data_IF_554773444118
#
_entry.id   IF_554773444118
#
_cell.length_a   1.000
_cell.length_b   1.000
_cell.length_c   1.000
_cell.angle_alpha   90.00
_cell.angle_beta   90.00
_cell.angle_gamma   90.00
#
_symmetry.space_group_name_H-M   'P 1'
#
loop_
_entity.id
_entity.type
_entity.pdbx_description
1 polymer ?
#
# COMPACT_ATOMS: atom_id res chain seq x y z
N UNK A 1 -33.40 -18.46 -50.26
CA UNK A 1 -33.69 -18.11 -48.97
C UNK A 1 -32.18 -18.43 -48.21
N UNK A 2 -31.05 -17.09 -48.29
CA UNK A 2 -29.78 -17.15 -47.79
C UNK A 2 -30.10 -17.31 -46.66
N UNK A 3 -29.35 -17.64 -45.80
CA UNK A 3 -28.92 -18.40 -44.05
C UNK A 3 -28.28 -17.55 -43.81
N UNK A 4 -28.24 -16.42 -43.43
CA UNK A 4 -27.40 -14.95 -42.46
C UNK A 4 -27.06 -15.62 -41.39
N UNK A 5 -25.88 -16.54 -41.97
CA UNK A 5 -25.19 -16.85 -40.39
C UNK A 5 -24.11 -15.70 -39.77
N UNK A 6 -24.94 -14.72 -38.69
CA UNK A 6 -24.25 -13.71 -37.62
C UNK A 6 -23.18 -14.24 -36.55
N UNK A 7 -21.88 -14.63 -37.00
CA UNK A 7 -21.21 -14.94 -35.64
C UNK A 7 -21.13 -13.71 -35.09
N UNK A 8 -21.84 -14.15 -33.91
CA UNK A 8 -21.55 -13.18 -32.59
C UNK A 8 -20.39 -13.21 -32.26
N UNK A 9 -19.67 -11.47 -32.37
CA UNK A 9 -18.26 -11.45 -31.87
C UNK A 9 -18.83 -12.00 -30.50
N UNK A 10 -17.78 -12.79 -29.73
CA UNK A 10 -18.04 -12.78 -28.33
C UNK A 10 -17.08 -11.56 -27.85
N UNK A 11 -17.24 -10.56 -27.44
CA UNK A 11 -16.56 -9.81 -26.22
C UNK A 11 -16.13 -10.42 -25.21
N UNK A 12 -14.80 -10.94 -24.82
CA UNK A 12 -14.47 -10.80 -23.83
C UNK A 12 -13.98 -9.81 -23.57
N UNK A 13 -15.07 -9.66 -22.19
CA UNK A 13 -14.72 -7.86 -21.21
C UNK A 13 -13.63 -8.26 -21.37
N UNK A 14 -13.18 -7.18 -21.75
CA UNK A 14 -11.12 -7.45 -21.02
C UNK A 14 -11.64 -6.60 -19.52
N UNK A 15 -11.63 -7.92 -18.55
CA UNK A 15 -11.27 -7.57 -17.19
C UNK A 15 -10.36 -6.71 -16.56
N UNK A 16 -10.62 -4.94 -16.97
CA UNK A 16 -9.91 -4.44 -16.20
C UNK A 16 -9.22 -4.71 -14.99
N UNK A 17 -7.82 -5.40 -15.66
CA UNK A 17 -6.82 -5.69 -14.39
C UNK A 17 -6.78 -4.43 -13.19
N UNK A 18 -7.62 -4.09 -12.53
CA UNK A 18 -7.41 -2.72 -11.23
C UNK A 18 -6.16 -3.13 -10.27
N UNK A 19 -4.90 -3.12 -11.38
CA UNK A 19 -3.72 -3.16 -10.17
C UNK A 19 -3.79 -1.74 -9.32
N UNK A 20 -2.96 -1.73 -8.37
CA UNK A 20 -3.06 -0.67 -7.38
C UNK A 20 -1.85 -0.63 -6.69
N UNK A 21 -1.42 0.68 -6.87
CA UNK A 21 -0.08 1.26 -6.24
C UNK A 21 -0.51 1.18 -4.95
N UNK A 22 0.61 0.59 -4.11
CA UNK A 22 0.43 0.45 -2.72
C UNK A 22 1.62 0.95 -1.92
N UNK A 23 1.93 2.11 -1.50
CA UNK A 23 3.06 2.46 -0.74
C UNK A 23 3.58 1.87 0.83
N UNK A 24 4.16 0.87 1.04
CA UNK A 24 4.53 0.38 2.43
C UNK A 24 5.86 1.08 2.99
N UNK A 25 5.45 1.65 4.42
CA UNK A 25 6.50 1.68 5.17
C UNK A 25 6.55 0.90 6.18
N UNK A 26 8.02 0.97 6.37
CA UNK A 26 8.10 -0.17 8.13
C UNK A 26 9.36 0.72 8.79
N UNK A 27 9.20 0.48 9.88
CA UNK A 27 10.40 0.76 11.04
C UNK A 27 10.89 -0.30 11.33
N UNK A 28 12.02 -0.68 11.58
CA UNK A 28 13.06 -1.15 12.07
C UNK A 28 13.90 -0.85 13.10
N UNK A 29 13.77 -1.36 14.65
CA UNK A 29 14.96 -0.92 15.29
C UNK A 29 16.16 -1.55 14.79
N UNK A 30 17.45 -0.36 14.86
CA UNK A 30 18.47 -0.85 14.98
C UNK A 30 19.47 -2.29 15.04
N UNK A 31 18.70 -2.79 16.32
CA UNK A 31 19.93 -3.40 16.82
C UNK A 31 19.47 -5.17 16.84
N UNK A 32 17.49 -4.60 17.22
CA UNK A 32 16.95 -5.94 17.48
C UNK A 32 16.23 -6.83 15.91
N UNK A 33 16.21 -5.55 14.96
CA UNK A 33 15.59 -5.75 13.73
C UNK A 33 14.11 -5.75 13.84
N UNK A 34 14.19 -5.62 15.27
CA UNK A 34 12.25 -6.07 15.47
C UNK A 34 11.73 -4.48 14.84
N UNK A 35 10.37 -4.89 13.77
CA UNK A 35 9.69 -4.07 12.90
C UNK A 35 8.98 -3.28 14.59
N UNK A 36 9.49 -2.37 14.75
CA UNK A 36 7.83 -1.29 15.78
C UNK A 36 6.82 -0.52 15.06
N UNK A 37 7.17 -0.55 13.80
CA UNK A 37 5.85 -0.43 12.84
C UNK A 37 5.70 -0.70 11.69
N UNK A 38 4.65 -0.69 11.05
CA UNK A 38 4.33 -1.11 9.55
C UNK A 38 2.92 -0.54 8.92
N UNK A 39 3.23 0.53 8.11
CA UNK A 39 2.11 0.66 7.48
C UNK A 39 1.75 0.49 6.17
N UNK A 40 0.54 0.68 5.62
CA UNK A 40 -0.38 0.65 4.03
C UNK A 40 -0.36 2.25 3.85
N UNK A 41 -0.71 2.42 2.82
CA UNK A 41 -0.75 3.48 1.96
C UNK A 41 -1.89 3.04 0.84
N UNK A 42 -2.45 3.44 0.43
CA UNK A 42 -3.15 3.40 -0.97
C UNK A 42 -4.24 4.41 -1.17
N UNK A 43 -4.49 4.80 -2.55
CA UNK A 43 -5.33 5.90 -2.89
C UNK A 43 -6.77 5.14 -2.95
N UNK A 44 -7.84 5.24 -2.16
CA UNK A 44 -8.95 5.03 -2.72
C UNK A 44 -9.95 6.16 -4.02
N UNK A 45 -9.58 5.74 -5.19
CA UNK A 45 -10.82 6.56 -6.19
C UNK A 45 -11.58 6.50 -6.01
N UNK A 46 -12.87 6.10 -5.62
CA UNK A 46 -13.81 5.72 -5.87
C UNK A 46 -14.63 6.81 -4.60
N UNK A 47 -13.68 6.61 -3.48
CA UNK A 47 -13.83 7.88 -2.37
C UNK A 47 -13.42 8.78 -2.24
N UNK A 48 -12.38 8.87 -3.41
CA UNK A 48 -11.04 10.27 -3.59
C UNK A 48 -10.47 10.20 -2.23
N UNK A 49 -10.16 9.38 -1.66
CA UNK A 49 -9.47 9.15 -0.38
C UNK A 49 -8.14 8.43 -0.53
N UNK A 50 -7.53 8.62 0.38
CA UNK A 50 -6.41 7.72 1.08
C UNK A 50 -6.70 6.54 2.43
N UNK A 51 -6.73 5.25 1.74
CA UNK A 51 -6.66 4.46 3.19
C UNK A 51 -5.23 4.35 3.51
N UNK A 52 -5.38 4.18 4.80
CA UNK A 52 -4.05 4.26 5.83
C UNK A 52 -4.34 3.26 6.80
N UNK A 53 -3.77 2.00 6.71
CA UNK A 53 -3.73 0.50 7.45
C UNK A 53 -2.25 0.47 8.25
N UNK A 54 -2.12 -0.01 9.23
CA UNK A 54 -0.65 -0.30 9.78
C UNK A 54 -1.41 -0.98 11.24
N UNK A 55 -0.16 -1.50 11.61
CA UNK A 55 -0.15 -1.95 12.98
C UNK A 55 1.55 -1.53 13.91
N UNK A 56 0.94 -1.93 15.00
CA UNK A 56 2.88 -1.33 15.85
C UNK A 56 3.17 -2.74 16.90
N UNK A 57 4.51 -2.52 17.32
CA UNK A 57 4.48 -3.30 18.20
C UNK A 57 4.99 -4.92 17.65
N UNK A 58 5.65 -5.14 17.31
CA UNK A 58 6.60 -6.20 17.45
C UNK A 58 7.84 -7.03 18.24
N UNK A 59 7.32 -6.33 19.27
CA UNK A 59 8.55 -6.44 20.12
C UNK A 59 8.05 -7.95 21.19
N UNK A 60 6.77 -8.20 20.53
CA UNK A 60 6.55 -9.76 21.02
C UNK A 60 6.14 -10.93 19.69
N UNK A 61 7.17 -11.04 18.69
CA UNK A 61 7.48 -11.95 18.03
C UNK A 61 7.79 -13.19 18.74
N UNK A 62 7.85 -13.17 19.65
CA UNK A 62 8.05 -14.75 20.67
C UNK A 62 6.82 -15.54 20.31
N UNK A 63 5.71 -15.00 19.76
CA UNK A 63 4.25 -15.78 18.68
C UNK A 63 4.26 -15.65 17.49
N UNK A 64 5.25 -14.77 16.74
CA UNK A 64 4.86 -14.08 14.90
C UNK A 64 3.50 -13.90 15.00
N UNK A 65 2.93 -12.94 16.20
CA UNK A 65 1.31 -11.93 16.43
C UNK A 65 1.98 -10.33 16.19
N UNK A 66 1.74 -10.33 14.66
CA UNK A 66 1.48 -8.53 14.89
C UNK A 66 0.28 -7.96 15.58
N UNK A 67 0.56 -7.05 16.03
CA UNK A 67 -0.13 -6.17 17.07
C UNK A 67 -1.77 -5.72 16.41
N UNK A 68 -2.61 -5.63 17.40
CA UNK A 68 -3.98 -4.75 16.74
C UNK A 68 -3.93 -3.58 15.74
N UNK A 69 -4.86 -4.12 14.23
CA UNK A 69 -4.59 -3.29 13.08
C UNK A 69 -5.33 -2.25 13.44
N UNK A 70 -4.67 -0.90 13.30
CA UNK A 70 -5.30 0.62 12.53
C UNK A 70 -5.53 0.31 11.00
N UNK A 71 -6.77 1.62 10.76
CA UNK A 71 -7.17 1.92 9.56
C UNK A 71 -7.82 2.96 10.09
N UNK A 72 -7.39 3.87 9.77
CA UNK A 72 -8.30 5.49 8.77
C UNK A 72 -8.07 5.84 7.54
N UNK A 73 -9.14 7.13 7.07
CA UNK A 73 -8.82 7.37 6.36
C UNK A 73 -8.82 8.67 5.84
N UNK A 74 -7.95 9.82 4.45
CA UNK A 74 -7.77 11.19 4.61
C UNK A 74 -7.57 11.05 3.05
N UNK A 75 -8.60 12.58 3.12
CA UNK A 75 -7.91 13.15 1.35
C UNK A 75 -7.04 13.65 1.28
N UNK A 76 -6.23 14.51 2.33
CA UNK A 76 -4.84 15.37 1.89
C UNK A 76 -3.95 14.64 1.82
N UNK A 77 -3.49 14.58 0.87
CA UNK A 77 -1.45 14.03 1.09
C UNK A 77 -0.34 14.63 2.25
N UNK A 78 -0.78 15.99 2.72
CA UNK A 78 -0.44 15.97 3.59
C UNK A 78 -0.50 15.72 4.96
N UNK A 79 -2.08 15.74 5.14
CA UNK A 79 -2.61 14.70 6.46
C UNK A 79 -2.02 13.20 6.80
N UNK A 80 -1.78 12.47 5.52
CA UNK A 80 -0.87 11.91 5.36
C UNK A 80 0.31 11.41 5.75
N UNK A 81 1.27 13.08 5.15
CA UNK A 81 2.45 12.77 5.34
C UNK A 81 2.73 13.07 6.99
N UNK A 82 2.04 14.31 7.85
CA UNK A 82 1.64 14.64 9.01
C UNK A 82 1.50 13.38 9.87
N UNK A 83 0.99 12.21 9.50
CA UNK A 83 0.90 10.84 10.37
C UNK A 83 2.22 10.30 10.24
N UNK A 84 2.88 10.53 9.33
CA UNK A 84 3.82 9.59 8.61
C UNK A 84 4.86 10.16 9.95
N UNK A 85 5.25 11.36 9.77
CA UNK A 85 5.94 12.03 11.01
C UNK A 85 5.59 12.36 12.17
N UNK A 86 4.75 11.86 12.78
CA UNK A 86 4.41 11.73 13.81
C UNK A 86 4.36 10.48 14.69
N UNK A 87 4.66 9.48 13.91
CA UNK A 87 4.08 8.06 14.60
C UNK A 87 5.58 7.26 14.00
N UNK A 88 6.41 7.76 13.31
CA UNK A 88 7.24 6.91 13.27
C UNK A 88 8.67 7.38 14.00
N UNK A 89 9.54 6.56 14.42
CA UNK A 89 10.17 7.52 15.45
C UNK A 89 12.08 7.61 14.37
N UNK A 90 12.09 8.86 14.91
CA UNK A 90 13.37 9.72 13.91
C UNK A 90 14.51 8.94 14.28
N UNK A 91 14.53 7.86 15.62
CA UNK A 91 15.85 7.16 15.90
C UNK A 91 15.84 6.01 14.86
N UNK A 92 15.07 5.84 14.65
CA UNK A 92 14.72 4.39 14.34
C UNK A 92 15.28 4.30 12.45
N UNK A 93 15.57 2.88 11.32
CA UNK A 93 15.82 2.88 10.45
C UNK A 93 14.08 2.31 9.62
N UNK A 94 14.18 3.45 8.47
CA UNK A 94 12.90 2.98 7.77
C UNK A 94 12.88 2.52 6.48
N UNK A 95 12.08 1.32 6.19
CA UNK A 95 11.92 0.56 5.01
C UNK A 95 10.63 1.39 4.32
N UNK A 96 10.86 1.89 2.77
CA UNK A 96 9.54 2.39 2.02
C UNK A 96 10.09 1.70 0.55
N UNK A 97 8.65 1.29 0.71
CA UNK A 97 8.77 0.31 -0.67
C UNK A 97 7.40 0.49 -1.79
N UNK A 98 7.10 0.98 -2.85
CA UNK A 98 6.19 0.88 -3.60
C UNK A 98 5.93 -0.10 -4.18
N UNK A 99 4.95 -1.02 -4.03
CA UNK A 99 4.46 -2.00 -4.72
C UNK A 99 3.40 -1.57 -5.84
N UNK A 100 3.16 -2.31 -6.86
CA UNK A 100 1.96 -2.71 -7.68
C UNK A 100 1.48 -3.97 -7.69
N UNK A 101 0.26 -3.79 -6.81
CA UNK A 101 -0.26 -5.06 -6.44
C UNK A 101 -1.53 -5.21 -7.76
N UNK A 102 -1.63 -6.58 -8.09
CA UNK A 102 -2.29 -6.79 -9.06
C UNK A 102 -3.62 -7.34 -8.61
N UNK A 103 -4.83 -7.78 -9.86
CA UNK A 103 -6.36 -7.61 -8.68
C UNK A 103 -6.86 -6.73 -7.69
N UNK A 104 -6.25 -6.01 -7.42
CA UNK A 104 -6.87 -5.62 -6.14
C UNK A 104 -7.99 -5.80 -5.78
N UNK A 105 -9.18 -5.57 -6.09
CA UNK A 105 -10.39 -5.48 -6.15
C UNK A 105 -11.12 -7.08 -6.72
N UNK A 106 -10.07 -8.28 -6.87
CA UNK A 106 -10.82 -9.08 -7.31
C UNK A 106 -11.30 -10.07 -6.10
N UNK A 107 -11.14 -9.31 -4.44
CA UNK A 107 -11.57 -10.23 -3.26
C UNK A 107 -12.78 -9.43 -2.67
N UNK A 108 -12.96 -8.30 -2.67
CA UNK A 108 -13.64 -7.18 -1.83
C UNK A 108 -13.88 -6.25 -2.90
N UNK A 109 -15.49 -5.93 -2.06
CA UNK A 109 -16.50 -4.90 -3.24
C UNK A 109 -15.56 -3.19 -2.84
N UNK A 110 -15.49 -3.19 -1.58
CA UNK A 110 -15.03 -1.99 -0.88
C UNK A 110 -13.45 -2.33 -0.07
N UNK A 111 -12.43 -0.76 0.04
CA UNK A 111 -11.57 -0.96 0.41
C UNK A 111 -11.74 -0.48 2.21
N UNK A 112 -12.94 -0.65 2.61
CA UNK A 112 -13.92 -0.72 4.36
C UNK A 112 -13.33 -2.22 4.49
N UNK A 113 -13.48 -3.22 3.60
CA UNK A 113 -13.55 -4.83 4.00
C UNK A 113 -11.88 -5.19 4.36
N UNK A 114 -10.87 -4.38 3.55
CA UNK A 114 -9.69 -4.39 3.65
C UNK A 114 -9.05 -3.94 4.65
N UNK A 115 -8.13 -4.67 5.53
CA UNK A 115 -7.46 -4.39 6.49
C UNK A 115 -5.87 -4.69 6.54
N UNK A 116 -4.97 -4.54 7.25
CA UNK A 116 -3.32 -4.47 7.39
C UNK A 116 -3.00 -5.83 6.96
N UNK A 117 -3.31 -7.21 7.11
CA UNK A 117 -3.41 -8.15 6.96
C UNK A 117 -3.52 -8.45 5.13
N UNK A 118 -4.46 -8.24 4.96
CA UNK A 118 -4.71 -8.63 3.14
C UNK A 118 -3.95 -7.49 2.28
N UNK A 119 -3.13 -6.81 2.76
CA UNK A 119 -1.88 -6.25 2.64
C UNK A 119 -0.77 -6.97 2.82
N UNK A 120 -0.44 -7.49 3.67
CA UNK A 120 0.19 -8.23 4.20
C UNK A 120 0.48 -9.35 3.69
N UNK A 121 -0.32 -10.11 3.47
CA UNK A 121 -0.32 -11.06 2.64
C UNK A 121 0.30 -11.37 1.43
N UNK A 122 -0.16 -10.27 0.70
CA UNK A 122 0.38 -9.97 -0.99
C UNK A 122 1.75 -9.33 -1.13
N UNK A 123 2.08 -9.05 0.25
CA UNK A 123 4.14 -8.03 0.05
C UNK A 123 4.73 -9.83 -0.81
N UNK A 124 5.03 -9.50 -1.99
CA UNK A 124 5.73 -10.10 -2.88
C UNK A 124 7.39 -9.55 -3.52
N UNK A 125 7.86 -9.84 -3.14
CA UNK A 125 9.21 -8.71 -4.16
C UNK A 125 8.98 -8.78 -5.66
N UNK A 126 8.18 -9.65 -6.12
CA UNK A 126 8.23 -9.53 -7.91
C UNK A 126 6.94 -8.19 -8.06
N UNK A 127 6.28 -7.82 -7.33
CA UNK A 127 5.78 -6.81 -7.48
C UNK A 127 6.35 -5.64 -6.46
N UNK A 128 7.99 -5.28 -6.26
CA UNK A 128 8.43 -4.14 -6.05
C UNK A 128 8.83 -3.05 -7.42
N UNK A 129 8.32 -2.10 -7.15
CA UNK A 129 8.54 -1.18 -7.82
C UNK A 129 10.13 -0.39 -7.94
N UNK A 130 10.16 -0.04 -6.61
CA UNK A 130 10.92 0.91 -6.15
C UNK A 130 10.86 0.60 -4.54
N UNK A 131 12.27 1.18 -4.13
CA UNK A 131 12.10 1.59 -2.45
C UNK A 131 13.48 2.45 -2.22
N UNK A 132 13.12 2.18 -0.81
CA UNK A 132 14.58 2.94 -0.06
C UNK A 132 14.69 1.50 1.35
N UNK A 133 15.53 1.00 1.76
CA UNK A 133 16.00 -0.13 2.82
C UNK A 133 16.72 0.84 3.46
N UNK A 134 16.47 0.49 5.02
CA UNK A 134 16.59 1.35 6.15
C UNK A 134 17.72 2.70 6.37
N UNK A 135 16.66 3.82 6.22
CA UNK A 135 17.37 4.71 5.63
C UNK A 135 16.18 6.07 6.99
N UNK A 136 17.06 6.94 7.03
CA UNK A 136 16.40 7.63 8.25
C UNK A 136 15.25 8.95 7.57
N UNK A 137 14.03 8.73 8.11
CA UNK A 137 13.23 9.58 8.33
C UNK A 137 13.92 11.05 7.94
N UNK A 138 14.96 11.56 8.68
CA UNK A 138 15.34 12.68 9.03
C UNK A 138 16.32 13.00 6.91
N UNK A 139 16.21 11.91 6.18
CA UNK A 139 16.72 12.30 4.55
C UNK A 139 16.05 12.94 3.84
N UNK A 140 15.97 14.13 3.73
CA UNK A 140 15.34 14.66 2.46
C UNK A 140 14.93 13.71 1.20
N UNK A 141 15.81 13.14 0.82
CA UNK A 141 15.84 12.14 -0.30
C UNK A 141 14.65 11.08 0.04
N UNK A 142 14.52 10.64 1.50
CA UNK A 142 13.02 9.93 1.53
C UNK A 142 11.86 10.43 1.70
N UNK A 143 12.36 11.44 2.35
CA UNK A 143 10.87 12.77 2.99
C UNK A 143 10.12 12.80 1.47
N UNK A 144 11.51 13.59 -0.06
CA UNK A 144 10.56 13.57 -0.69
C UNK A 144 9.90 12.56 -1.79
N UNK A 145 10.71 11.39 -2.00
CA UNK A 145 10.29 9.70 -1.98
C UNK A 145 9.10 9.44 -1.81
N UNK A 146 8.67 9.66 -0.56
CA UNK A 146 7.09 9.20 -0.09
C UNK A 146 6.37 10.95 -0.71
N UNK A 147 6.65 12.23 -0.63
CA UNK A 147 5.90 13.09 -1.08
C UNK A 147 5.24 12.60 -2.44
N UNK A 148 6.67 12.00 -3.42
CA UNK A 148 6.40 11.87 -4.47
C UNK A 148 5.35 10.65 -4.83
N UNK A 149 5.62 9.70 -4.46
CA UNK A 149 4.88 8.45 -4.21
C UNK A 149 3.19 8.67 -3.83
N UNK A 150 2.88 9.29 -2.65
CA UNK A 150 2.10 10.13 -2.64
C UNK A 150 1.12 10.85 -3.42
N UNK A 151 1.51 11.36 -4.19
CA UNK A 151 1.07 12.09 -5.64
C UNK A 151 0.96 11.00 -6.56
N UNK A 152 1.68 9.86 -6.91
CA UNK A 152 1.93 8.99 -8.09
C UNK A 152 0.65 8.23 -7.66
N UNK A 153 0.41 7.58 -6.35
CA UNK A 153 -1.23 6.57 -6.13
C UNK A 153 -2.29 7.06 -6.37
N UNK A 154 -2.35 8.13 -6.84
CA UNK A 154 -3.64 9.20 -7.26
C UNK A 154 -3.88 9.28 -9.02
N UNK A 155 -2.49 9.01 -9.30
CA UNK A 155 -2.41 8.84 -10.71
C UNK A 155 -2.08 8.27 -11.86
N UNK A 156 -1.75 6.70 -11.11
CA UNK A 156 -1.35 6.05 -11.69
C UNK A 156 -2.58 5.57 -12.34
N UNK A 157 -2.61 5.23 -13.67
CA UNK A 157 -4.18 4.41 -13.73
C UNK A 157 -3.44 3.91 -15.31
N UNK A 158 -3.70 2.28 -15.02
CA UNK A 158 -3.16 1.66 -16.00
C UNK A 158 -4.77 1.22 -16.50
#
# INVERSE_FOLDING_TARGET
MAQSHSKMASFTEETFIKDKLVLYINESEKQSKVIDMACYIVYDEDEGEFLITGTRDQENVINNKWGEPYKFYCRKKKHVMDFILSIFDMGNDLTVILYNYDNFYSRYESFDEMGFYDFHEKNNHKREITGYNNVKLTDPSLVNYIKKNLKNLKHVRY
#
